data_IF_135356009878
#
_entry.id   IF_135356009878
#
_cell.length_a   1.000
_cell.length_b   1.000
_cell.length_c   1.000
_cell.angle_alpha   90.00
_cell.angle_beta   90.00
_cell.angle_gamma   90.00
#
_symmetry.space_group_name_H-M   'P 1'
#
loop_
_entity.id
_entity.type
_entity.pdbx_description
1 polymer ?
#
# COMPACT_ATOMS: atom_id res chain seq x y z
N UNK A 1 -9.00 8.91 -14.25
CA UNK A 1 -7.29 8.14 -13.47
C UNK A 1 -7.77 6.96 -12.77
N UNK A 2 -7.60 5.47 -14.03
CA UNK A 2 -7.99 4.28 -13.09
C UNK A 2 -7.43 3.59 -12.05
N UNK A 3 -7.49 2.70 -11.37
CA UNK A 3 -6.98 2.23 -10.07
C UNK A 3 -5.61 1.46 -10.66
N UNK A 4 -5.25 1.20 -12.32
CA UNK A 4 -4.20 -0.02 -12.54
C UNK A 4 -2.92 1.59 -12.87
N UNK A 5 -3.58 2.63 -13.50
CA UNK A 5 -2.82 3.81 -13.64
C UNK A 5 -2.27 4.57 -12.14
N UNK A 6 -2.97 4.48 -11.48
CA UNK A 6 -2.50 4.55 -10.04
C UNK A 6 -1.06 4.07 -9.28
N UNK A 7 -1.67 2.87 -9.36
CA UNK A 7 -0.51 1.18 -9.20
C UNK A 7 0.93 1.49 -9.95
N UNK A 8 0.98 1.74 -11.63
CA UNK A 8 1.91 2.30 -12.12
C UNK A 8 2.50 2.92 -11.51
N UNK A 9 2.02 4.27 -11.67
CA UNK A 9 2.37 5.97 -11.28
C UNK A 9 3.15 5.94 -9.86
N UNK A 10 3.39 4.75 -8.88
CA UNK A 10 3.35 4.65 -7.73
C UNK A 10 5.02 3.86 -8.19
N UNK A 11 4.84 2.47 -8.76
CA UNK A 11 6.07 1.87 -8.87
C UNK A 11 6.79 2.21 -9.76
N UNK A 12 6.59 3.11 -10.81
CA UNK A 12 7.21 3.58 -11.98
C UNK A 12 8.09 4.83 -11.68
N UNK A 13 7.56 5.89 -10.51
CA UNK A 13 7.68 6.92 -9.67
C UNK A 13 9.69 7.00 -9.33
N UNK A 14 10.45 7.78 -9.68
CA UNK A 14 12.07 8.08 -9.57
C UNK A 14 11.75 8.79 -8.15
N UNK A 15 12.35 8.19 -6.54
CA UNK A 15 12.08 7.35 -6.31
C UNK A 15 10.73 6.54 -6.27
N UNK A 16 10.88 5.24 -6.22
CA UNK A 16 9.36 4.33 -6.33
C UNK A 16 8.90 4.62 -5.10
N UNK A 17 7.42 4.08 -5.13
CA UNK A 17 6.53 4.70 -3.89
C UNK A 17 5.20 3.75 -3.54
N UNK A 18 5.33 3.64 -2.38
CA UNK A 18 3.84 2.74 -1.90
C UNK A 18 2.74 3.23 -2.43
N UNK A 19 2.05 2.74 -3.33
CA UNK A 19 0.82 3.16 -3.54
C UNK A 19 -0.19 3.02 -1.88
N UNK A 20 -0.96 4.05 -1.27
CA UNK A 20 -1.21 3.91 0.02
C UNK A 20 -2.72 4.39 -0.49
N UNK A 21 -3.89 3.90 -0.39
CA UNK A 21 -5.01 3.80 -0.45
C UNK A 21 -5.96 4.15 0.80
N UNK A 22 -6.46 5.80 1.40
CA UNK A 22 -7.51 6.27 2.40
C UNK A 22 -9.00 6.45 2.03
N UNK A 23 -9.68 5.39 2.94
CA UNK A 23 -10.93 4.75 2.62
C UNK A 23 -11.63 5.74 3.51
N UNK A 24 -13.08 6.29 2.95
CA UNK A 24 -13.50 7.28 4.14
C UNK A 24 -15.09 7.15 3.44
N UNK A 25 -16.25 7.47 4.01
CA UNK A 25 -17.27 7.69 3.92
C UNK A 25 -17.93 9.09 3.33
N UNK A 26 -17.03 9.75 3.53
CA UNK A 26 -17.14 11.61 3.05
C UNK A 26 -16.15 12.08 1.85
N UNK A 27 -16.26 12.33 0.42
CA UNK A 27 -15.01 12.83 -0.15
C UNK A 27 -14.32 14.19 0.83
N UNK A 28 -14.67 15.16 1.86
CA UNK A 28 -13.72 15.67 2.53
C UNK A 28 -12.45 15.02 3.03
N UNK A 29 -11.46 14.89 2.90
CA UNK A 29 -10.02 14.58 3.14
C UNK A 29 -9.88 15.03 4.44
N UNK A 30 -9.97 14.62 5.84
CA UNK A 30 -9.60 15.15 7.33
C UNK A 30 -8.08 16.05 7.03
N UNK A 31 -8.09 17.34 7.51
CA UNK A 31 -6.27 17.86 7.36
C UNK A 31 -5.08 16.81 7.85
N UNK A 32 -5.68 16.23 8.85
CA UNK A 32 -4.24 15.23 9.17
C UNK A 32 -3.63 14.31 7.97
N UNK A 33 -4.70 13.40 7.34
CA UNK A 33 -4.33 13.29 5.89
C UNK A 33 -3.74 14.14 4.91
N UNK A 34 -4.16 14.91 4.33
CA UNK A 34 -3.20 16.05 3.45
C UNK A 34 -1.87 16.55 4.28
N UNK A 35 -2.01 16.63 5.48
CA UNK A 35 -0.44 16.91 6.07
C UNK A 35 0.78 15.62 6.12
N UNK A 36 -0.03 14.51 6.10
CA UNK A 36 0.44 13.14 5.77
C UNK A 36 1.19 12.93 4.43
N UNK A 37 -0.11 13.82 3.68
CA UNK A 37 0.42 13.17 1.88
C UNK A 37 1.41 14.07 1.86
N UNK A 38 1.50 15.59 1.88
CA UNK A 38 2.63 16.58 1.71
C UNK A 38 3.63 16.01 2.89
N UNK A 39 4.11 15.24 3.64
CA UNK A 39 5.14 14.89 4.20
C UNK A 39 5.93 13.65 3.56
N UNK A 40 4.84 13.11 3.52
CA UNK A 40 5.22 11.62 2.76
C UNK A 40 5.22 11.23 1.16
N UNK A 41 5.27 12.58 0.95
CA UNK A 41 4.96 12.52 -0.72
C UNK A 41 6.46 11.17 -1.55
N UNK A 42 7.45 11.49 -0.97
CA UNK A 42 8.41 11.16 -1.44
C UNK A 42 8.90 9.53 -1.37
N UNK A 43 7.46 8.61 -0.56
CA UNK A 43 7.67 7.61 0.16
C UNK A 43 5.98 6.86 0.06
N UNK A 44 5.34 7.12 -0.66
CA UNK A 44 3.84 7.33 -0.47
C UNK A 44 3.15 7.87 -1.58
N UNK A 45 2.53 7.06 -2.87
CA UNK A 45 1.12 7.97 -3.73
C UNK A 45 -0.15 7.61 -2.75
N UNK A 46 -0.74 8.73 -2.61
CA UNK A 46 -2.07 8.66 -1.87
C UNK A 46 -2.84 8.90 -2.75
N UNK A 47 -3.63 7.44 -2.68
CA UNK A 47 -5.06 7.87 -3.42
C UNK A 47 -6.16 7.52 -2.15
N UNK A 48 -7.77 8.28 -2.80
CA UNK A 48 -7.98 8.39 -2.08
C UNK A 48 -9.80 7.68 -2.58
N UNK A 49 -10.12 6.83 -1.59
CA UNK A 49 -11.31 6.14 -2.15
C UNK A 49 -12.96 6.57 -1.24
N UNK A 50 -14.07 6.96 -1.61
CA UNK A 50 -15.09 6.66 -0.78
C UNK A 50 -16.44 6.38 -1.01
N UNK A 51 -16.79 5.43 0.19
CA UNK A 51 -17.24 4.77 -0.18
C UNK A 51 -17.45 3.64 -1.07
N UNK A 52 -15.99 2.99 -1.46
CA UNK A 52 -15.81 1.52 -2.12
C UNK A 52 -16.82 0.99 -2.34
N UNK A 53 -17.14 0.51 -3.78
CA UNK A 53 -18.00 -0.48 -4.43
C UNK A 53 -17.33 -1.82 -4.05
N UNK A 54 -18.13 -3.30 -4.10
CA UNK A 54 -17.62 -4.37 -4.52
C UNK A 54 -16.80 -4.19 -5.72
N UNK A 55 -16.72 -3.69 -6.93
CA UNK A 55 -16.21 -4.16 -8.30
C UNK A 55 -14.83 -3.14 -7.99
N UNK A 56 -14.99 -1.68 -6.88
CA UNK A 56 -13.28 -1.45 -6.86
C UNK A 56 -12.38 -1.99 -5.86
N UNK A 57 -13.15 -2.75 -4.56
CA UNK A 57 -12.43 -3.97 -3.87
C UNK A 57 -11.86 -5.15 -4.41
N UNK A 58 -12.47 -5.26 -5.09
CA UNK A 58 -12.36 -6.65 -6.70
C UNK A 58 -11.15 -6.17 -6.92
N UNK A 59 -10.85 -4.86 -7.87
CA UNK A 59 -9.66 -4.58 -8.79
C UNK A 59 -8.78 -4.33 -7.81
N UNK A 60 -9.04 -4.06 -6.44
CA UNK A 60 -7.67 -4.09 -5.57
C UNK A 60 -7.60 -5.37 -5.10
N UNK A 61 -8.10 -6.52 -4.85
CA UNK A 61 -7.99 -7.50 -4.82
C UNK A 61 -8.34 -7.89 -3.13
N UNK A 62 -8.65 -7.23 -2.55
CA UNK A 62 -9.77 -6.55 -1.10
C UNK A 62 -10.92 -7.14 -0.72
N UNK A 63 -11.95 -7.55 -1.91
CA UNK A 63 -13.31 -8.25 -1.91
C UNK A 63 -13.51 -8.62 -0.61
N UNK A 64 -12.77 -9.38 0.28
CA UNK A 64 -13.02 -9.99 1.49
C UNK A 64 -12.81 -9.10 2.60
N UNK A 65 -12.23 -8.38 2.65
CA UNK A 65 -12.14 -7.23 3.33
C UNK A 65 -12.83 -6.43 4.22
N UNK A 66 -12.66 -6.27 5.55
CA UNK A 66 -14.07 -5.65 6.24
C UNK A 66 -13.29 -4.28 6.09
N UNK A 67 -13.60 -3.19 5.84
CA UNK A 67 -12.93 -1.79 6.29
C UNK A 67 -14.19 -1.28 7.23
N UNK A 68 -13.07 -0.42 8.39
CA UNK A 68 -14.09 0.42 9.21
C UNK A 68 -13.88 1.70 9.08
N UNK A 69 -14.30 2.37 8.47
CA UNK A 69 -13.86 3.55 7.89
C UNK A 69 -13.93 4.64 9.27
N UNK A 70 -13.47 6.13 9.07
CA UNK A 70 -11.74 5.99 7.65
C UNK A 70 -11.16 4.77 7.95
N UNK A 71 -10.72 3.89 6.81
CA UNK A 71 -9.17 3.24 6.95
C UNK A 71 -8.22 3.91 6.04
N UNK A 72 -7.09 2.91 6.10
CA UNK A 72 -5.73 3.34 5.39
C UNK A 72 -5.46 2.03 5.12
N UNK A 73 -4.86 1.69 4.02
CA UNK A 73 -4.07 0.70 3.53
C UNK A 73 -2.78 0.71 2.75
N UNK A 74 -1.99 0.18 2.41
CA UNK A 74 -0.94 0.09 1.82
C UNK A 74 -0.69 -0.95 1.02
N UNK A 75 -0.30 -0.85 -0.30
CA UNK A 75 -0.17 -1.88 -1.33
C UNK A 75 1.02 -2.45 -1.30
N UNK A 76 1.70 -3.37 -1.55
CA UNK A 76 2.98 -3.88 -1.68
C UNK A 76 3.32 -4.93 -2.32
N UNK A 77 4.32 -5.20 -3.28
CA UNK A 77 4.37 -6.02 -4.09
C UNK A 77 5.43 -7.66 -3.47
N UNK A 78 4.52 -8.68 -3.61
CA UNK A 78 4.95 -10.04 -3.02
C UNK A 78 6.61 -10.75 -3.51
N UNK A 79 6.32 -10.16 -4.97
CA UNK A 79 7.29 -10.24 -6.07
C UNK A 79 8.01 -9.04 -7.03
N UNK A 80 9.11 -9.29 -7.46
CA UNK A 80 10.02 -8.50 -8.11
C UNK A 80 9.55 -8.67 -9.43
N UNK A 81 8.95 -9.63 -10.04
CA UNK A 81 8.28 -9.95 -11.15
C UNK A 81 7.36 -8.70 -11.59
N UNK A 82 8.12 -7.96 -12.43
CA UNK A 82 7.39 -7.19 -13.27
C UNK A 82 6.18 -7.11 -13.91
N UNK A 83 6.49 -8.49 -14.27
CA UNK A 83 4.95 -8.60 -15.28
C UNK A 83 3.96 -9.33 -15.23
N UNK A 84 4.28 -9.99 -13.76
CA UNK A 84 2.84 -10.41 -13.42
C UNK A 84 2.65 -9.46 -11.35
N UNK A 85 2.61 -8.36 -11.49
CA UNK A 85 3.06 -8.00 -9.71
C UNK A 85 1.40 -8.62 -8.93
N UNK A 86 2.30 -9.66 -8.01
CA UNK A 86 1.31 -10.00 -7.27
C UNK A 86 1.00 -8.75 -5.64
N UNK A 87 0.33 -8.40 -5.60
CA UNK A 87 -0.01 -7.42 -4.08
C UNK A 87 -0.54 -7.75 -3.43
N UNK A 88 0.05 -7.69 -1.94
CA UNK A 88 -0.47 -7.19 -0.48
C UNK A 88 -1.11 -6.27 -0.12
N UNK A 89 -1.73 -6.48 0.64
CA UNK A 89 -2.90 -5.33 1.35
C UNK A 89 -2.77 -5.39 2.67
N UNK A 90 -1.40 -3.95 3.71
CA UNK A 90 -1.77 -3.92 4.51
C UNK A 90 -2.28 -3.04 5.12
N UNK A 91 -3.50 -3.23 5.66
CA UNK A 91 -4.61 -2.38 6.48
C UNK A 91 -4.01 -2.04 7.53
N UNK A 92 -4.12 -0.75 8.00
CA UNK A 92 -4.46 0.00 9.41
C UNK A 92 -5.22 -0.68 10.14
N UNK A 93 -4.67 -1.43 11.32
CA UNK A 93 -5.68 -2.30 12.85
C UNK A 93 -5.50 -1.06 13.43
N UNK A 94 -6.72 -0.83 14.12
CA UNK A 94 -6.71 -0.32 14.97
C UNK A 94 -6.64 -0.96 16.64
N UNK A 95 -6.59 -2.10 16.70
CA UNK A 95 -6.57 -2.88 17.40
C UNK A 95 -4.47 -3.04 17.75
N UNK A 96 -3.90 -2.82 16.56
CA UNK A 96 -2.49 -2.73 16.73
C UNK A 96 -1.68 -1.18 16.96
N UNK A 97 -2.31 0.18 16.37
CA UNK A 97 -1.81 0.73 16.28
C UNK A 97 -2.17 1.64 17.38
N UNK A 98 -3.90 1.39 17.91
CA UNK A 98 -4.87 2.37 18.48
C UNK A 98 -5.70 3.42 17.54
N UNK A 99 -6.24 4.37 18.10
CA UNK A 99 -7.76 5.08 17.18
C UNK A 99 -6.56 5.85 15.94
N UNK A 100 -7.45 6.22 14.94
CA UNK A 100 -6.67 7.01 13.87
C UNK A 100 -6.18 8.62 14.43
N UNK A 101 -4.94 8.49 14.20
CA UNK A 101 -4.49 10.14 14.67
C UNK A 101 -3.27 10.40 14.02
N UNK A 102 -2.85 11.32 14.22
CA UNK A 102 -1.51 11.62 13.10
C UNK A 102 -0.50 10.64 13.40
N UNK A 103 0.18 10.73 15.12
CA UNK A 103 1.03 10.13 15.05
C UNK A 103 0.97 8.55 14.68
N UNK A 104 -0.58 7.90 15.22
CA UNK A 104 -0.52 6.36 15.08
C UNK A 104 -0.28 5.81 13.78
N UNK A 105 -0.73 6.77 12.07
CA UNK A 105 -0.95 6.49 11.17
C UNK A 105 0.59 6.69 10.72
N UNK A 106 1.18 7.50 11.29
CA UNK A 106 2.80 8.03 10.82
C UNK A 106 3.67 6.84 11.45
N UNK A 107 3.16 6.44 12.85
CA UNK A 107 3.94 5.00 12.99
C UNK A 107 3.87 3.66 12.11
N UNK A 108 2.49 3.75 11.55
CA UNK A 108 1.90 2.49 11.14
C UNK A 108 2.84 2.58 9.34
N UNK A 109 2.80 3.45 8.68
CA UNK A 109 3.56 4.22 7.74
C UNK A 109 5.32 4.22 7.80
N UNK A 110 5.87 4.57 9.03
CA UNK A 110 7.26 4.34 9.34
C UNK A 110 7.20 2.88 9.25
N UNK A 111 6.52 2.10 9.81
CA UNK A 111 6.85 0.24 10.23
C UNK A 111 6.50 -0.49 8.69
N UNK A 112 5.79 0.11 8.34
CA UNK A 112 5.19 -0.61 6.84
C UNK A 112 6.48 -0.16 5.53
N UNK A 113 7.26 0.96 5.72
CA UNK A 113 7.87 1.60 5.01
C UNK A 113 9.57 0.53 5.20
N UNK A 114 10.06 0.86 6.22
CA UNK A 114 11.28 0.00 7.15
C UNK A 114 11.17 -1.54 6.40
N UNK A 115 9.59 -2.08 6.69
CA UNK A 115 9.52 -3.67 6.58
C UNK A 115 9.34 -3.79 5.11
N UNK A 116 8.66 -3.50 4.18
CA UNK A 116 8.76 -3.51 2.75
C UNK A 116 9.06 -2.99 1.64
N UNK A 117 10.22 -1.44 2.17
CA UNK A 117 11.06 -1.02 0.99
C UNK A 117 11.94 -1.31 -0.19
N UNK A 118 12.31 -2.36 0.54
CA UNK A 118 13.30 -3.52 -0.12
C UNK A 118 12.55 -4.28 -1.31
N UNK A 119 11.59 -4.39 -1.47
CA UNK A 119 10.93 -4.82 -2.39
C UNK A 119 10.14 -4.05 -3.35
N UNK A 120 10.19 -2.57 -3.71
CA UNK A 120 10.33 -1.58 -4.42
C UNK A 120 11.03 -1.80 -5.51
N UNK A 121 10.97 -1.85 -6.53
CA UNK A 121 11.60 -1.90 -7.88
C UNK A 121 12.23 -0.47 -7.78
N UNK A 122 13.48 -0.50 -8.32
CA UNK A 122 14.19 0.76 -8.76
C UNK A 122 15.61 1.30 -7.93
N UNK A 123 15.81 2.03 -7.48
CA UNK A 123 17.18 2.74 -6.58
C UNK A 123 16.64 2.39 -5.39
N UNK A 124 15.69 1.83 -4.98
CA UNK A 124 14.88 1.13 -3.06
C UNK A 124 16.11 -0.13 -3.47
N UNK A 125 16.12 -1.10 -4.49
CA UNK A 125 17.04 -2.42 -4.50
C UNK A 125 18.29 -1.88 -4.14
N UNK A 126 18.96 -0.92 -4.02
CA UNK A 126 20.29 -0.53 -4.14
C UNK A 126 20.67 -0.60 -2.74
N UNK A 127 20.04 -0.86 -1.68
CA UNK A 127 20.43 -1.15 -0.41
C UNK A 127 20.25 0.46 0.22
N UNK A 128 20.29 1.52 -0.28
CA UNK A 128 20.41 2.72 0.26
C UNK A 128 19.41 2.89 1.49
N UNK A 129 20.17 2.95 2.84
CA UNK A 129 19.40 2.69 4.43
C UNK A 129 18.54 4.27 4.48
N UNK A 130 19.51 5.57 4.51
CA UNK A 130 18.90 6.22 4.28
C UNK A 130 17.14 6.55 3.51
N UNK A 131 16.22 5.75 2.52
CA UNK A 131 15.08 6.01 2.13
C UNK A 131 14.28 4.66 2.81
N UNK A 132 15.13 3.58 3.53
CA UNK A 132 14.53 2.72 4.03
C UNK A 132 14.41 3.14 5.32
N UNK A 133 14.88 3.84 6.03
CA UNK A 133 14.45 4.04 7.32
C UNK A 133 13.33 5.33 7.57
N UNK A 134 13.16 6.52 6.59
CA UNK A 134 13.07 7.63 6.88
C UNK A 134 13.07 8.60 7.42
N UNK A 135 14.38 8.21 7.70
CA UNK A 135 15.06 9.29 8.74
C UNK A 135 14.78 10.39 9.05
N UNK A 136 14.76 11.31 8.06
CA UNK A 136 14.35 12.27 8.06
C UNK A 136 13.11 12.86 8.78
N UNK A 137 12.33 12.27 8.44
CA UNK A 137 11.06 12.23 9.10
C UNK A 137 11.32 11.98 10.42
N UNK A 138 11.57 10.96 10.88
CA UNK A 138 11.90 10.23 12.46
C UNK A 138 12.36 11.31 13.20
N UNK A 139 13.25 11.86 12.79
CA UNK A 139 14.24 13.17 13.13
C UNK A 139 13.10 14.16 13.79
N UNK A 140 12.42 15.03 12.68
CA UNK A 140 11.94 16.04 12.91
C UNK A 140 10.51 15.71 13.46
N UNK A 141 10.15 14.67 13.82
CA UNK A 141 8.55 14.14 14.11
C UNK A 141 9.02 13.34 15.75
N UNK A 142 10.15 12.86 15.76
CA UNK A 142 10.07 12.51 17.22
C UNK A 142 10.39 13.32 18.34
N UNK A 143 10.69 14.65 17.80
CA UNK A 143 10.54 15.93 18.93
C UNK A 143 9.53 16.37 19.56
N UNK A 144 8.05 15.92 18.35
CA UNK A 144 7.15 16.32 19.12
C UNK A 144 6.22 15.15 19.19
N UNK A 145 6.24 13.94 18.56
CA UNK A 145 5.45 13.10 18.91
C UNK A 145 6.11 12.17 19.52
N UNK A 146 5.48 11.04 20.39
CA UNK A 146 6.22 9.49 20.91
C UNK A 146 6.27 8.56 20.26
N UNK A 147 6.92 8.82 18.53
CA UNK A 147 6.91 8.17 17.67
C UNK A 147 8.62 6.85 18.64
N UNK A 148 8.65 6.36 19.41
CA UNK A 148 9.08 5.05 20.02
C UNK A 148 9.01 3.53 18.56
N UNK A 149 9.94 2.98 18.78
CA UNK A 149 9.80 2.18 18.43
C UNK A 149 8.82 0.49 18.63
N UNK A 150 7.60 0.44 17.63
CA UNK A 150 7.26 -0.87 17.90
C UNK A 150 5.91 -0.84 17.22
N UNK A 151 4.91 -2.21 17.48
CA UNK A 151 5.63 -3.43 17.04
C UNK A 151 4.98 -3.63 15.42
N UNK A 152 5.50 -5.25 15.31
CA UNK A 152 4.95 -5.80 13.87
C UNK A 152 4.29 -5.51 13.26
N UNK A 153 5.14 -5.06 12.30
CA UNK A 153 3.92 -4.83 11.08
C UNK A 153 3.08 -6.90 10.54
N UNK A 154 2.14 -6.97 10.56
CA UNK A 154 1.15 -8.01 10.09
C UNK A 154 0.64 -7.25 8.99
N UNK A 155 0.85 -8.58 7.98
CA UNK A 155 0.21 -8.76 6.48
C UNK A 155 -0.86 -9.38 7.18
N UNK A 156 -1.93 -8.74 7.05
CA UNK A 156 -3.47 -9.68 6.95
C UNK A 156 -4.08 -9.47 6.31
N UNK A 157 -3.88 -9.47 4.88
CA UNK A 157 -4.66 -9.21 3.61
C UNK A 157 -3.82 -9.76 2.45
N UNK A 158 -3.54 -11.51 2.31
CA UNK A 158 -3.04 -12.38 1.12
C UNK A 158 -4.37 -11.70 -0.11
N UNK A 159 -3.43 -11.11 -1.15
CA UNK A 159 -4.34 -11.54 -1.81
C UNK A 159 -4.85 -12.41 -2.66
N UNK A 160 -5.54 -13.26 -3.16
CA UNK A 160 -5.40 -14.66 -3.15
C UNK A 160 -5.70 -14.48 -5.08
N UNK A 161 -5.46 -13.26 -5.58
CA UNK A 161 -5.39 -13.25 -6.45
C UNK A 161 -4.59 -14.12 -7.46
N UNK A 162 -3.90 -15.19 -8.03
CA UNK A 162 -3.49 -15.56 -9.24
C UNK A 162 -4.14 -14.71 -10.19
N UNK A 163 -4.05 -13.80 -10.78
CA UNK A 163 -4.20 -13.21 -12.14
C UNK A 163 -4.17 -14.37 -13.27
N UNK A 164 -5.00 -15.03 -13.05
CA UNK A 164 -5.24 -15.69 -14.42
C UNK A 164 -5.57 -15.00 -15.21
N UNK A 165 -4.57 -14.64 -16.26
CA UNK A 165 -4.68 -14.08 -17.75
C UNK A 165 -5.41 -15.29 -18.19
N UNK A 166 -6.50 -15.44 -18.97
CA UNK A 166 -6.74 -16.67 -19.64
C UNK A 166 -5.61 -16.98 -20.65
N UNK A 167 -4.89 -18.11 -20.87
CA UNK A 167 -4.44 -18.17 -21.74
C UNK A 167 -5.31 -18.66 -22.50
N UNK A 168 -5.90 -18.07 -23.69
CA UNK A 168 -6.61 -19.06 -24.60
C UNK A 168 -5.72 -20.21 -25.07
N UNK A 169 -6.91 -21.50 -24.61
CA UNK A 169 -6.52 -22.90 -25.10
C UNK A 169 -6.89 -22.49 -26.31
N UNK A 170 -5.98 -22.36 -27.56
CA UNK A 170 -6.32 -22.97 -28.96
C UNK A 170 -6.03 -24.71 -28.57
N UNK A 171 -7.48 -25.54 -28.93
CA UNK A 171 -7.93 -26.44 -29.01
C UNK A 171 -6.35 -27.02 -29.49
N UNK A 172 -5.64 -27.89 -29.45
CA UNK A 172 -5.47 -29.12 -29.72
C UNK A 172 -7.30 -30.20 -29.39
N UNK A 173 -7.73 -30.80 -29.70
CA UNK A 173 -8.64 -31.52 -30.03
C UNK A 173 -8.45 -32.61 -30.61
N UNK A 174 -7.38 -33.66 -29.89
CA UNK A 174 -7.13 -34.94 -30.09
C UNK A 174 -9.41 -35.62 -29.86
N UNK A 175 -9.80 -36.24 -31.10
CA UNK A 175 -10.43 -37.04 -30.90
C UNK A 175 -10.66 -38.10 -31.96
N UNK A 176 -10.58 -39.41 -31.47
CA UNK A 176 -10.14 -40.44 -32.08
C UNK A 176 -11.19 -40.94 -33.30
N UNK A 177 -10.58 -41.85 -34.25
CA UNK A 177 -10.76 -42.85 -35.01
C UNK A 177 -9.49 -43.38 -35.71
#
# INVERSE_FOLDING_TARGET
MGIEDFLVDSFMSVPSRFPLIIFTDSQEIQPMFKTLCLRLERYYNFGHMVQPGMSELKQLGIENVYLDMPSVMVLTTETTDIQDPKFNAIQYMKSTYGEISYPNVLKFLINVNRKFRHLLAGDNMSNNKNEVEMSEVLEKESEKFDILESPQVHINVHSDKDFVVDNFIESKLDDEL
#
